data_IF_271841739220
#
_entry.id   IF_271841739220
#
_cell.length_a   1.000
_cell.length_b   1.000
_cell.length_c   1.000
_cell.angle_alpha   90.00
_cell.angle_beta   90.00
_cell.angle_gamma   90.00
#
_symmetry.space_group_name_H-M   'P 1'
#
loop_
_entity.id
_entity.type
_entity.pdbx_description
1 polymer ?
#
# COMPACT_ATOMS: atom_id res chain seq x y z
N UNK A 1 9.94 8.21 -11.47
CA UNK A 1 8.76 7.63 -11.71
C UNK A 1 8.23 7.02 -10.35
N UNK A 2 7.33 7.38 -9.90
CA UNK A 2 6.91 7.18 -8.27
C UNK A 2 5.67 5.70 -8.85
N UNK A 3 6.59 4.31 -8.26
CA UNK A 3 5.98 3.27 -8.70
C UNK A 3 4.64 3.01 -7.42
N UNK A 4 3.78 2.80 -7.62
CA UNK A 4 2.39 2.54 -6.44
C UNK A 4 1.66 1.44 -7.12
N UNK A 5 0.64 0.96 -6.03
CA UNK A 5 -0.55 0.06 -6.14
C UNK A 5 -1.40 0.10 -5.48
N UNK A 6 -2.72 0.45 -6.08
CA UNK A 6 -4.05 0.98 -5.07
C UNK A 6 -4.61 -0.35 -5.37
N UNK A 7 -5.35 -1.39 -4.62
CA UNK A 7 -6.21 -2.10 -4.15
C UNK A 7 -6.99 -1.97 -3.51
N UNK A 8 -8.60 -1.90 -4.14
CA UNK A 8 -9.89 -2.52 -3.46
C UNK A 8 -9.72 -3.87 -2.74
N UNK A 9 -9.79 -3.58 -1.10
CA UNK A 9 -9.68 -4.65 -0.28
C UNK A 9 -11.26 -5.13 0.24
N UNK A 10 -11.98 -4.10 0.10
CA UNK A 10 -13.23 -4.25 0.70
C UNK A 10 -14.24 -3.37 0.13
N UNK A 11 -15.77 -3.55 0.61
CA UNK A 11 -17.01 -2.74 0.48
C UNK A 11 -17.49 -3.24 1.33
N UNK A 12 -18.44 -2.09 2.06
CA UNK A 12 -19.26 -2.34 2.99
C UNK A 12 -18.23 -2.36 4.14
N UNK A 13 -17.09 -2.05 4.46
CA UNK A 13 -16.09 -2.39 5.13
C UNK A 13 -16.32 -1.73 6.50
N UNK A 14 -17.02 -0.63 7.22
CA UNK A 14 -17.60 -0.54 8.26
C UNK A 14 -18.05 -0.93 9.20
N UNK A 15 -19.95 -1.00 8.38
CA UNK A 15 -20.65 -1.27 8.82
C UNK A 15 -21.05 -2.75 8.41
N UNK A 16 -20.53 -3.61 7.20
CA UNK A 16 -20.70 -4.74 6.78
C UNK A 16 -22.27 -4.55 6.50
N UNK A 17 -23.04 -6.01 7.55
CA UNK A 17 -24.15 -6.57 7.17
C UNK A 17 -25.33 -6.07 8.06
N UNK A 18 -24.98 -4.42 8.69
CA UNK A 18 -25.48 -4.08 9.57
C UNK A 18 -25.20 -2.70 8.85
N UNK A 19 -25.53 -2.60 7.36
CA UNK A 19 -25.66 -1.27 6.69
C UNK A 19 -27.45 -1.10 6.79
N UNK A 20 -28.00 -2.45 6.47
CA UNK A 20 -29.37 -2.18 6.75
C UNK A 20 -29.63 -1.76 7.98
N UNK A 21 -28.67 -1.78 9.27
CA UNK A 21 -29.45 -1.32 10.24
C UNK A 21 -29.17 0.50 10.47
N UNK A 22 -28.52 1.27 9.75
CA UNK A 22 -28.14 2.66 9.60
C UNK A 22 -29.57 3.17 9.54
N UNK A 23 -30.12 4.18 10.09
CA UNK A 23 -31.54 5.11 10.12
C UNK A 23 -31.51 5.35 8.58
N UNK A 24 -32.24 5.23 8.11
CA UNK A 24 -32.72 6.40 7.12
C UNK A 24 -32.54 7.56 6.72
N UNK A 25 -32.65 8.37 8.01
CA UNK A 25 -32.23 9.85 8.58
C UNK A 25 -30.85 9.95 8.36
N UNK A 26 -30.18 9.38 8.18
CA UNK A 26 -28.79 8.70 8.32
C UNK A 26 -28.12 9.30 7.02
N UNK A 27 -26.91 10.27 6.83
CA UNK A 27 -26.42 10.47 5.36
C UNK A 27 -25.69 9.48 4.71
N UNK A 28 -25.37 8.24 5.64
CA UNK A 28 -24.54 7.49 5.19
C UNK A 28 -24.94 5.92 4.56
N UNK A 29 -26.84 6.24 4.91
CA UNK A 29 -27.40 4.58 4.44
C UNK A 29 -26.98 4.46 3.34
N UNK A 30 -26.88 4.91 2.56
CA UNK A 30 -26.37 4.97 0.81
C UNK A 30 -24.97 4.59 0.58
N UNK A 31 -23.96 5.24 1.97
CA UNK A 31 -22.63 5.30 1.42
C UNK A 31 -22.39 4.06 1.38
N UNK A 32 -21.32 3.48 0.11
CA UNK A 32 -20.19 2.41 0.27
C UNK A 32 -19.33 3.23 0.82
N UNK A 33 -19.00 2.37 2.29
CA UNK A 33 -17.49 2.53 2.39
C UNK A 33 -16.99 1.47 2.19
N UNK A 34 -15.79 2.17 1.54
CA UNK A 34 -14.30 0.85 0.70
C UNK A 34 -12.98 0.78 1.27
N UNK A 35 -12.57 -0.13 1.86
CA UNK A 35 -11.31 -0.45 1.84
C UNK A 35 -10.25 -0.59 0.75
N UNK A 36 -9.09 0.14 1.09
CA UNK A 36 -8.17 0.22 0.14
C UNK A 36 -7.04 -0.07 0.73
N UNK A 37 -5.87 -0.78 -0.06
CA UNK A 37 -4.76 -0.97 0.50
C UNK A 37 -3.43 -0.35 -0.76
N UNK A 38 -2.71 0.36 -0.27
CA UNK A 38 -1.67 1.38 -1.24
C UNK A 38 -0.48 0.71 -0.55
N UNK A 39 0.29 -0.02 -1.94
CA UNK A 39 1.91 -0.33 -2.14
C UNK A 39 2.44 0.93 -2.93
N UNK A 40 3.71 1.37 -2.23
CA UNK A 40 4.27 2.27 -2.23
C UNK A 40 5.93 2.03 -3.03
N UNK A 41 6.31 2.20 -3.57
CA UNK A 41 8.11 1.63 -3.52
C UNK A 41 8.62 3.07 -3.58
N UNK A 42 9.34 3.24 -2.74
CA UNK A 42 9.89 4.60 -1.97
C UNK A 42 11.48 4.70 -2.05
N UNK A 43 12.68 5.27 -1.97
CA UNK A 43 13.72 5.40 -2.57
C UNK A 43 14.48 5.63 -0.98
N UNK A 44 13.72 5.99 0.02
CA UNK A 44 14.70 6.22 1.71
C UNK A 44 13.31 5.71 2.73
N UNK A 45 13.74 5.72 4.04
CA UNK A 45 12.93 5.64 4.67
C UNK A 45 11.75 6.98 5.59
N UNK A 46 12.88 8.14 5.13
CA UNK A 46 12.25 9.50 4.86
C UNK A 46 11.28 9.64 4.12
N UNK A 47 10.74 9.63 2.99
CA UNK A 47 10.10 8.89 1.99
C UNK A 47 8.71 8.39 2.29
N UNK A 48 9.01 7.18 2.98
CA UNK A 48 8.16 6.13 3.48
C UNK A 48 7.62 6.94 4.60
N UNK A 49 7.78 8.22 5.67
CA UNK A 49 6.99 8.34 6.54
C UNK A 49 6.45 9.26 6.14
N UNK A 50 6.69 10.06 5.05
CA UNK A 50 5.94 11.16 4.11
C UNK A 50 4.83 10.69 3.87
N UNK A 51 5.14 9.29 2.79
CA UNK A 51 3.86 8.97 2.58
C UNK A 51 2.75 8.26 3.81
N UNK A 52 3.66 8.08 4.45
CA UNK A 52 2.52 7.33 5.91
C UNK A 52 1.73 8.67 6.48
N UNK A 53 2.47 9.88 6.62
CA UNK A 53 2.04 10.84 6.77
C UNK A 53 0.40 11.42 6.32
N UNK A 54 0.60 11.48 5.00
CA UNK A 54 -0.35 12.18 4.09
C UNK A 54 -1.03 11.11 4.14
N UNK A 55 -1.12 10.06 4.29
CA UNK A 55 -2.15 8.73 4.06
C UNK A 55 -3.18 9.03 5.66
N UNK A 56 -2.34 9.05 6.70
CA UNK A 56 -3.17 9.59 7.88
C UNK A 56 -3.67 10.46 7.74
N UNK A 57 -3.00 11.38 7.41
CA UNK A 57 -3.45 13.07 7.51
C UNK A 57 -4.76 13.33 6.78
N UNK A 58 -4.83 13.01 5.32
CA UNK A 58 -5.98 12.93 4.59
C UNK A 58 -7.36 12.73 4.98
N UNK A 59 -7.73 12.03 5.87
CA UNK A 59 -8.74 11.59 6.54
C UNK A 59 -9.45 10.29 5.59
N UNK A 60 -8.47 9.56 5.03
CA UNK A 60 -8.82 8.45 4.95
C UNK A 60 -9.64 7.36 5.64
N UNK A 61 -9.14 7.64 7.32
CA UNK A 61 -9.69 6.98 7.95
C UNK A 61 -11.02 7.84 8.10
N UNK A 62 -12.35 6.74 7.64
CA UNK A 62 -13.77 7.15 7.51
C UNK A 62 -13.79 7.52 9.57
N UNK A 63 -15.20 8.03 9.59
CA UNK A 63 -15.20 8.68 11.37
C UNK A 63 -15.05 7.19 11.77
N UNK A 64 -14.86 7.61 13.36
CA UNK A 64 -14.82 6.75 14.49
C UNK A 64 -15.44 5.46 14.54
N UNK A 65 -14.82 4.64 14.28
CA UNK A 65 -15.01 3.03 13.92
C UNK A 65 -14.02 2.32 12.83
N UNK A 66 -13.48 2.74 11.77
CA UNK A 66 -12.56 2.10 11.02
C UNK A 66 -11.54 1.30 11.10
N UNK A 67 -11.41 1.02 11.99
CA UNK A 67 -9.80 -0.20 12.39
C UNK A 67 -8.59 1.26 12.55
N UNK A 68 -8.63 2.37 11.65
CA UNK A 68 -7.40 3.08 11.53
C UNK A 68 -6.56 2.05 9.93
N UNK A 69 -5.30 3.63 9.87
CA UNK A 69 -4.86 2.92 8.72
C UNK A 69 -3.76 1.91 9.82
N UNK A 70 -3.22 1.19 8.58
CA UNK A 70 -2.45 0.06 9.15
C UNK A 70 -1.07 0.35 8.37
N UNK A 71 -0.01 0.82 8.69
CA UNK A 71 1.17 0.67 7.77
C UNK A 71 1.97 0.03 8.25
N UNK A 72 3.03 -0.48 7.24
CA UNK A 72 4.37 -1.23 7.40
C UNK A 72 5.37 -0.86 5.89
N UNK A 73 6.38 -0.77 6.59
CA UNK A 73 7.49 -0.31 5.72
C UNK A 73 8.72 -1.35 5.77
N UNK A 74 9.22 -2.15 4.82
CA UNK A 74 10.39 -2.84 4.64
C UNK A 74 10.87 -2.74 3.83
N UNK A 75 12.26 -3.15 3.62
CA UNK A 75 13.23 -2.96 2.46
C UNK A 75 13.30 -4.13 1.53
N UNK A 76 13.21 -3.89 0.35
CA UNK A 76 13.28 -4.25 -0.70
C UNK A 76 14.86 -4.67 -1.48
N UNK A 77 14.94 -5.97 -1.52
CA UNK A 77 16.30 -6.50 -2.20
C UNK A 77 15.53 -6.79 -3.71
N UNK A 78 15.89 -5.49 -4.43
CA UNK A 78 15.35 -5.85 -6.40
C UNK A 78 16.82 -6.19 -7.03
N UNK A 79 16.18 -7.04 -7.60
CA UNK A 79 16.92 -7.58 -8.87
C UNK A 79 16.97 -6.56 -9.57
N UNK A 80 18.00 -6.26 -10.51
CA UNK A 80 18.40 -5.45 -11.57
C UNK A 80 18.97 -5.84 -12.57
N UNK A 81 18.90 -5.74 -13.66
CA UNK A 81 19.46 -6.20 -14.59
C UNK A 81 20.69 -5.36 -14.86
N UNK A 82 22.38 -5.73 -14.48
CA UNK A 82 23.29 -4.63 -14.99
C UNK A 82 24.06 -5.33 -16.11
N UNK A 83 24.45 -4.63 -17.01
CA UNK A 83 25.81 -4.63 -17.87
C UNK A 83 26.82 -4.79 -17.09
N UNK A 84 27.47 -6.20 -17.31
CA UNK A 84 28.86 -6.20 -16.94
C UNK A 84 29.83 -6.25 -17.86
N UNK A 85 30.96 -5.32 -18.00
CA UNK A 85 32.03 -5.52 -18.79
C UNK A 85 32.49 -6.85 -19.00
N UNK A 86 32.75 -7.16 -20.14
CA UNK A 86 33.48 -8.89 -20.60
C UNK A 86 34.74 -8.89 -20.23
N UNK A 87 35.27 -7.36 -20.04
CA UNK A 87 37.00 -7.39 -19.57
C UNK A 87 37.04 -7.94 -17.87
N UNK A 88 35.89 -7.17 -17.14
CA UNK A 88 36.07 -7.63 -15.87
C UNK A 88 35.66 -8.64 -15.42
N UNK A 89 35.59 -9.91 -16.10
CA UNK A 89 34.77 -11.26 -15.95
C UNK A 89 36.49 -12.24 -15.99
N UNK A 90 36.54 -12.56 -14.97
CA UNK A 90 38.00 -13.69 -14.99
C UNK A 90 36.66 -14.87 -14.10
N UNK A 91 37.14 -16.20 -15.58
CA UNK A 91 36.53 -17.41 -14.97
C UNK A 91 37.65 -18.43 -15.11
N UNK A 92 37.61 -19.57 -14.71
CA UNK A 92 38.14 -20.58 -14.98
C UNK A 92 37.37 -21.81 -15.09
N UNK A 93 37.60 -22.61 -15.87
CA UNK A 93 37.04 -23.90 -16.41
C UNK A 93 37.48 -25.30 -15.94
N UNK A 94 36.39 -25.57 -14.96
CA UNK A 94 37.05 -26.94 -14.02
C UNK A 94 36.41 -28.65 -15.06
N UNK A 95 36.71 -29.19 -15.83
CA UNK A 95 36.47 -30.42 -16.47
C UNK A 95 36.63 -31.52 -15.17
N UNK A 96 35.90 -32.37 -15.27
CA UNK A 96 35.85 -33.62 -14.56
C UNK A 96 36.23 -34.94 -15.00
#
# INVERSE_FOLDING_TARGET
>A
VLEYRIERIGIDSLYGSRSNQIPDTYPVKNATDVRVRFVVRVSSNMEARKVENEIKGGGINGVAGSGGVKTNTRKIIGVKSTLIPRDVIHYEVHEF
#
